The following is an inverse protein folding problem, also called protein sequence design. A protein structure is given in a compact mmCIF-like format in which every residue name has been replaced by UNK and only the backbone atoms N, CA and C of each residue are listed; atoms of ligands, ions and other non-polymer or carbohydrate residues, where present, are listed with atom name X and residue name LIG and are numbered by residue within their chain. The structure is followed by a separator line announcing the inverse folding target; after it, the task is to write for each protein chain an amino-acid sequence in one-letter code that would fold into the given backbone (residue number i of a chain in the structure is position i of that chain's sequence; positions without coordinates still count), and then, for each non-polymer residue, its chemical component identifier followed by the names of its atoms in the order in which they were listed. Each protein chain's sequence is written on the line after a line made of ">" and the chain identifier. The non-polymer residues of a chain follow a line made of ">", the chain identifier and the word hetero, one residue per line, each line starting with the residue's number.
data_IF_153798647384
#
_entry.id   IF_153798647384
#
_cell.length_a   1.000
_cell.length_b   1.000
_cell.length_c   1.000
_cell.angle_alpha   90.00
_cell.angle_beta   90.00
_cell.angle_gamma   90.00
#
_symmetry.space_group_name_H-M   'P 1'
#
loop_
_entity.id
_entity.type
_entity.pdbx_description
1 polymer ?
#
# COMPACT_ATOMS: atom_id res chain seq x y z
N UNK A 1 -62.76 83.86 55.81
CA UNK A 1 -63.90 83.99 56.01
C UNK A 1 -64.43 82.81 55.61
N UNK A 2 -65.29 82.45 56.58
CA UNK A 2 -66.05 81.18 56.94
C UNK A 2 -66.78 81.26 55.39
N UNK A 3 -67.49 80.18 54.93
CA UNK A 3 -68.67 79.40 55.02
C UNK A 3 -69.08 77.98 54.91
N UNK A 4 -69.36 77.08 55.69
CA UNK A 4 -69.99 76.06 55.59
C UNK A 4 -71.32 75.97 54.51
N UNK A 5 -71.53 74.40 54.16
CA UNK A 5 -72.94 74.21 54.01
C UNK A 5 -72.95 72.94 53.12
N UNK A 6 -73.51 71.73 53.14
CA UNK A 6 -73.49 70.50 52.42
C UNK A 6 -74.97 70.41 51.80
N UNK A 7 -75.33 69.79 51.42
CA UNK A 7 -74.97 68.01 51.37
C UNK A 7 -75.41 67.21 49.93
N UNK A 8 -75.60 66.04 49.86
CA UNK A 8 -76.47 64.62 49.08
C UNK A 8 -75.61 64.22 47.81
N UNK A 9 -75.09 63.02 47.57
CA UNK A 9 -75.73 61.65 47.10
C UNK A 9 -76.05 61.63 45.40
N UNK A 10 -74.93 61.12 44.86
CA UNK A 10 -75.81 60.26 43.61
C UNK A 10 -74.85 59.99 42.65
N UNK A 11 -74.01 58.67 42.31
CA UNK A 11 -73.99 58.29 41.18
C UNK A 11 -72.57 57.10 40.64
N UNK A 12 -72.95 55.88 41.16
CA UNK A 12 -72.71 54.34 40.09
C UNK A 12 -71.11 54.82 40.13
N UNK A 13 -70.20 54.34 40.69
CA UNK A 13 -69.43 53.34 39.91
C UNK A 13 -69.43 52.20 39.20
N UNK A 14 -69.38 52.43 37.91
CA UNK A 14 -69.51 51.27 36.85
C UNK A 14 -67.99 51.14 36.26
N UNK A 15 -67.47 50.27 36.85
CA UNK A 15 -65.85 49.68 36.80
C UNK A 15 -66.39 49.02 35.04
N UNK A 16 -65.75 50.15 33.90
CA UNK A 16 -65.80 49.77 32.15
C UNK A 16 -64.43 48.77 32.36
N UNK A 17 -64.49 47.86 32.58
CA UNK A 17 -63.37 46.84 32.52
C UNK A 17 -63.09 46.87 30.38
N UNK A 18 -61.99 47.98 30.45
CA UNK A 18 -60.93 47.83 29.22
C UNK A 18 -60.34 46.41 29.61
N UNK A 19 -60.31 44.98 28.98
CA UNK A 19 -59.93 43.93 28.95
C UNK A 19 -58.28 44.76 28.24
N UNK A 20 -57.64 45.01 28.71
CA UNK A 20 -56.36 44.56 28.08
C UNK A 20 -55.98 42.71 27.93
N UNK A 21 -55.66 42.83 26.91
CA UNK A 21 -55.18 41.01 26.79
C UNK A 21 -54.00 40.88 27.20
N UNK A 22 -53.73 40.30 28.82
CA UNK A 22 -52.77 39.73 29.20
C UNK A 22 -51.81 39.51 28.12
N UNK A 23 -50.68 39.00 28.33
CA UNK A 23 -50.02 38.15 27.29
C UNK A 23 -49.53 36.76 27.88
N UNK A 24 -50.76 36.25 28.37
CA UNK A 24 -50.85 34.51 29.10
C UNK A 24 -51.66 33.79 27.99
N UNK A 25 -51.10 32.74 27.15
CA UNK A 25 -50.49 31.99 26.34
C UNK A 25 -51.53 32.22 25.27
N UNK A 26 -50.86 32.43 24.30
CA UNK A 26 -51.26 31.78 22.69
C UNK A 26 -52.12 30.32 22.19
N UNK A 27 -53.32 30.33 22.65
CA UNK A 27 -53.90 29.50 22.81
C UNK A 27 -54.20 28.90 21.17
N UNK A 28 -53.63 27.70 21.00
CA UNK A 28 -53.63 27.56 19.35
C UNK A 28 -54.46 26.11 19.23
N UNK A 29 -55.61 25.89 18.18
CA UNK A 29 -56.69 25.25 18.00
C UNK A 29 -56.67 24.03 17.39
N UNK A 30 -55.33 23.81 16.06
CA UNK A 30 -55.42 22.67 15.36
C UNK A 30 -54.38 22.85 14.73
N UNK A 31 -53.79 21.51 14.68
CA UNK A 31 -52.24 20.90 14.14
C UNK A 31 -52.38 21.65 12.39
N UNK A 32 -53.31 21.74 11.51
CA UNK A 32 -53.47 22.55 10.62
C UNK A 32 -53.09 23.89 9.99
N UNK A 33 -51.99 23.91 9.09
CA UNK A 33 -51.70 25.23 8.37
C UNK A 33 -52.16 26.76 8.38
N UNK A 34 -52.94 26.95 9.41
CA UNK A 34 -53.26 28.33 8.98
C UNK A 34 -53.49 28.97 10.90
N UNK A 35 -52.60 28.35 11.68
CA UNK A 35 -52.63 28.51 13.37
C UNK A 35 -51.34 29.43 13.40
N UNK A 36 -51.62 30.95 14.06
CA UNK A 36 -50.98 32.23 14.45
C UNK A 36 -49.24 31.66 15.19
N UNK A 37 -48.72 30.82 15.43
CA UNK A 37 -47.91 30.73 15.88
C UNK A 37 -46.21 31.12 15.12
N UNK A 38 -45.11 31.35 15.64
CA UNK A 38 -44.08 32.13 14.68
C UNK A 38 -43.55 31.19 13.89
N UNK A 39 -43.17 31.75 13.18
CA UNK A 39 -42.13 30.16 12.20
C UNK A 39 -41.30 29.25 12.65
N UNK A 40 -40.82 29.67 14.35
CA UNK A 40 -39.75 28.76 15.35
C UNK A 40 -41.09 28.07 16.38
N UNK A 41 -41.83 28.14 15.88
CA UNK A 41 -43.06 27.76 17.32
C UNK A 41 -44.21 26.67 16.45
N UNK A 42 -44.45 25.86 17.12
CA UNK A 42 -45.84 24.96 16.38
C UNK A 42 -47.01 24.32 17.50
N UNK A 43 -48.09 24.66 17.36
CA UNK A 43 -49.15 24.17 18.30
C UNK A 43 -48.91 22.86 18.60
N UNK A 44 -48.68 23.00 19.54
CA UNK A 44 -48.59 21.23 20.73
C UNK A 44 -49.32 21.42 21.94
N UNK A 45 -49.83 20.89 21.80
CA UNK A 45 -51.05 20.51 23.14
C UNK A 45 -51.79 22.00 23.50
N UNK A 46 -52.74 22.53 21.94
CA UNK A 46 -52.72 23.91 22.54
C UNK A 46 -51.92 25.01 22.71
N UNK A 47 -50.96 25.03 22.67
CA UNK A 47 -49.73 26.31 22.80
C UNK A 47 -49.26 25.92 22.10
N UNK A 48 -48.74 27.26 22.04
CA UNK A 48 -47.84 27.80 20.88
C UNK A 48 -45.60 27.48 21.43
N UNK A 49 -45.82 26.78 20.84
CA UNK A 49 -44.30 26.10 22.14
C UNK A 49 -43.28 25.41 20.95
N UNK A 50 -42.00 25.76 21.16
CA UNK A 50 -40.98 24.81 20.27
C UNK A 50 -41.07 23.27 20.57
N UNK A 51 -40.82 22.50 19.94
CA UNK A 51 -41.14 21.10 19.69
C UNK A 51 -39.95 20.54 20.66
N UNK A 52 -40.32 19.42 21.48
CA UNK A 52 -39.19 18.45 22.36
C UNK A 52 -38.78 17.34 21.34
N UNK A 53 -37.67 16.59 21.99
CA UNK A 53 -37.73 15.42 21.00
C UNK A 53 -38.62 14.81 20.99
N UNK A 54 -39.25 13.86 19.99
CA UNK A 54 -40.05 13.37 19.11
C UNK A 54 -40.88 13.81 18.85
N UNK A 55 -41.32 15.03 19.41
CA UNK A 55 -42.59 15.94 18.47
C UNK A 55 -42.20 16.23 17.22
N UNK A 56 -43.45 16.38 16.39
CA UNK A 56 -43.43 17.23 15.11
C UNK A 56 -42.49 18.39 15.12
N UNK A 57 -42.06 18.37 13.94
CA UNK A 57 -41.98 19.44 13.29
C UNK A 57 -41.68 19.72 11.52
N UNK A 58 -41.44 20.92 11.19
CA UNK A 58 -41.27 21.23 9.78
C UNK A 58 -40.14 21.88 9.36
N UNK A 59 -39.07 22.21 10.31
CA UNK A 59 -37.57 23.08 10.50
C UNK A 59 -37.00 22.89 11.48
N UNK A 60 -35.58 23.22 11.17
CA UNK A 60 -34.50 22.87 12.83
C UNK A 60 -35.34 24.15 13.72
N UNK A 61 -35.63 25.14 13.17
CA UNK A 61 -35.75 26.06 14.37
C UNK A 61 -37.03 25.73 15.36
N UNK A 62 -38.00 24.98 14.95
CA UNK A 62 -39.32 24.28 15.28
C UNK A 62 -38.42 23.44 16.93
N UNK A 63 -37.60 22.43 16.96
CA UNK A 63 -37.25 21.95 17.98
C UNK A 63 -36.51 23.01 18.81
N UNK A 64 -36.77 22.41 20.24
CA UNK A 64 -36.74 23.56 21.61
C UNK A 64 -35.06 24.11 21.47
N UNK A 65 -34.92 22.39 21.72
CA UNK A 65 -32.95 22.13 21.64
C UNK A 65 -32.29 22.53 20.74
N UNK A 66 -31.12 23.20 20.94
CA UNK A 66 -30.16 23.02 19.41
C UNK A 66 -29.46 21.67 19.59
N UNK A 67 -29.55 20.98 20.35
CA UNK A 67 -29.13 19.06 19.90
C UNK A 67 -30.31 18.38 19.31
N UNK A 68 -31.32 19.54 18.68
CA UNK A 68 -32.80 18.93 17.96
C UNK A 68 -32.51 19.41 16.62
N UNK A 69 -32.69 18.11 16.10
CA UNK A 69 -33.02 18.57 14.36
C UNK A 69 -34.53 17.77 13.97
N UNK A 70 -34.76 18.92 12.99
CA UNK A 70 -36.03 18.32 12.31
C UNK A 70 -35.56 17.47 11.02
N UNK A 71 -35.73 16.18 11.37
CA UNK A 71 -35.38 15.09 10.09
C UNK A 71 -36.82 13.94 10.76
N UNK A 72 -37.04 13.77 8.84
CA UNK A 72 -38.44 13.32 8.47
C UNK A 72 -39.59 13.33 9.47
N UNK A 73 -39.74 14.96 9.75
CA UNK A 73 -41.03 15.07 10.29
C UNK A 73 -40.86 15.69 12.42
N UNK A 74 -40.04 15.11 12.49
CA UNK A 74 -39.78 14.47 14.12
C UNK A 74 -38.14 15.10 14.52
N UNK A 75 -38.49 16.15 15.61
CA UNK A 75 -37.43 16.89 16.26
C UNK A 75 -36.55 15.20 17.01
N UNK A 76 -35.61 14.81 16.79
CA UNK A 76 -34.08 14.06 16.99
C UNK A 76 -33.22 14.45 17.16
N UNK A 77 -32.36 13.43 18.31
CA UNK A 77 -30.93 14.29 18.32
C UNK A 77 -30.14 14.27 16.97
N UNK A 78 -29.27 15.40 16.95
CA UNK A 78 -28.37 16.35 16.10
C UNK A 78 -27.69 17.42 16.24
N UNK A 79 -26.94 18.23 15.30
CA UNK A 79 -25.85 19.19 15.87
C UNK A 79 -26.26 19.81 14.59
N UNK A 80 -27.43 21.48 14.68
CA UNK A 80 -27.50 22.33 13.44
C UNK A 80 -26.06 22.97 13.17
N UNK A 81 -26.13 23.19 12.14
CA UNK A 81 -24.69 24.17 11.71
C UNK A 81 -25.62 25.30 10.44
N UNK A 82 -24.46 26.30 10.41
CA UNK A 82 -24.13 27.44 9.28
C UNK A 82 -23.08 26.75 7.76
N UNK A 83 -22.05 26.25 8.38
CA UNK A 83 -21.03 26.09 7.75
C UNK A 83 -20.24 24.76 8.20
N UNK A 84 -19.51 24.07 7.28
CA UNK A 84 -18.90 22.83 7.78
C UNK A 84 -18.07 22.97 9.39
N UNK A 85 -17.76 23.85 9.25
CA UNK A 85 -16.72 24.41 10.75
C UNK A 85 -17.57 23.98 12.41
N UNK A 86 -19.07 24.18 12.14
CA UNK A 86 -20.10 24.41 13.49
C UNK A 86 -19.72 23.12 13.27
N UNK A 87 -19.36 21.96 12.53
CA UNK A 87 -19.55 20.40 12.43
C UNK A 87 -18.46 19.58 13.05
N UNK A 88 -18.57 17.99 13.75
CA UNK A 88 -17.32 17.26 13.99
C UNK A 88 -16.23 17.34 12.39
N UNK A 89 -15.03 17.13 12.48
CA UNK A 89 -14.01 17.03 10.98
C UNK A 89 -14.85 15.62 10.11
N UNK A 90 -15.51 14.97 10.50
CA UNK A 90 -16.45 13.69 10.38
C UNK A 90 -17.60 13.81 9.29
N UNK A 91 -18.22 15.15 9.77
CA UNK A 91 -19.65 15.58 9.43
C UNK A 91 -19.75 17.10 8.24
N UNK A 92 -20.47 17.56 8.00
CA UNK A 92 -20.56 18.18 6.71
C UNK A 92 -21.80 19.35 7.30
N UNK A 93 -22.24 20.44 6.89
CA UNK A 93 -23.76 20.97 7.15
C UNK A 93 -24.33 21.15 5.62
N UNK A 94 -25.25 20.18 5.61
CA UNK A 94 -25.86 20.22 4.44
C UNK A 94 -27.55 20.12 5.15
N UNK A 95 -28.28 21.43 4.49
CA UNK A 95 -29.47 21.69 5.06
C UNK A 95 -29.52 21.96 6.56
N UNK A 96 -28.77 22.83 6.69
CA UNK A 96 -28.54 23.60 8.22
C UNK A 96 -28.14 22.55 9.26
N UNK A 97 -27.72 21.31 8.99
CA UNK A 97 -27.88 20.21 10.10
C UNK A 97 -26.25 19.29 9.34
N UNK A 98 -25.63 18.95 10.60
CA UNK A 98 -24.64 18.15 10.52
C UNK A 98 -24.97 16.74 10.25
N UNK A 99 -24.11 16.33 8.92
CA UNK A 99 -24.32 15.10 8.44
C UNK A 99 -23.01 14.31 8.14
N UNK A 100 -22.61 12.73 8.77
CA UNK A 100 -21.62 12.23 8.74
C UNK A 100 -21.36 12.16 7.43
N UNK A 101 -20.47 12.20 6.93
CA UNK A 101 -19.52 11.74 5.41
C UNK A 101 -18.68 11.13 5.35
N UNK A 102 -18.67 9.69 5.29
CA UNK A 102 -17.17 8.85 4.55
C UNK A 102 -16.97 8.30 3.25
N UNK A 103 -15.79 7.74 3.35
CA UNK A 103 -15.27 7.19 1.93
C UNK A 103 -16.60 6.43 1.20
N UNK A 104 -16.50 7.05 -0.23
CA UNK A 104 -17.18 6.45 -0.81
C UNK A 104 -18.69 6.74 -1.24
N UNK A 105 -18.93 8.01 -0.32
CA UNK A 105 -20.02 8.64 -0.57
C UNK A 105 -19.80 9.52 -1.33
N UNK A 106 -21.07 10.08 -2.18
CA UNK A 106 -21.13 10.77 -3.83
C UNK A 106 -21.16 12.79 -3.49
N UNK A 107 -20.54 12.67 -4.17
CA UNK A 107 -19.84 14.35 -4.32
C UNK A 107 -20.04 14.32 -5.42
N UNK A 108 -20.00 15.93 -5.55
CA UNK A 108 -19.58 16.92 -6.78
C UNK A 108 -18.70 17.72 -6.85
N UNK A 109 -18.10 18.16 -5.66
CA UNK A 109 -16.88 18.97 -5.21
C UNK A 109 -16.11 18.54 -3.99
N UNK A 110 -15.10 18.79 -3.51
CA UNK A 110 -14.21 18.60 -2.36
C UNK A 110 -15.35 19.11 -0.87
N UNK A 111 -16.01 20.11 -1.50
CA UNK A 111 -16.75 20.77 0.18
C UNK A 111 -17.70 19.92 0.46
N UNK A 112 -18.17 18.61 -0.42
CA UNK A 112 -19.19 17.83 -0.12
C UNK A 112 -18.90 16.79 0.60
N UNK A 113 -17.13 16.68 0.97
CA UNK A 113 -16.55 15.59 1.77
C UNK A 113 -16.46 16.03 3.04
N UNK A 114 -16.21 15.03 4.19
CA UNK A 114 -15.62 15.75 5.45
C UNK A 114 -14.21 16.01 5.18
N UNK A 115 -13.62 16.59 6.20
CA UNK A 115 -12.27 17.15 6.60
C UNK A 115 -11.47 15.63 6.06
N UNK A 116 -9.86 15.78 5.07
CA UNK A 116 -9.28 14.90 4.80
C UNK A 116 -10.14 13.95 3.75
N UNK A 117 -11.22 13.89 3.05
CA UNK A 117 -11.17 13.29 1.94
C UNK A 117 -11.67 14.28 1.18
N UNK A 118 -11.35 13.73 -0.33
CA UNK A 118 -11.16 14.70 -1.51
C UNK A 118 -12.22 14.35 -2.66
N UNK A 119 -13.04 15.08 -3.65
CA UNK A 119 -14.35 14.63 -4.63
C UNK A 119 -13.33 13.80 -5.25
N UNK A 120 -13.02 12.11 -5.63
CA UNK A 120 -12.53 12.28 -6.63
C UNK A 120 -13.88 10.84 -7.08
N UNK A 121 -13.74 11.07 -8.54
CA UNK A 121 -14.86 10.29 -9.44
C UNK A 121 -16.14 10.43 -9.06
N UNK A 122 -16.40 10.98 -8.40
CA UNK A 122 -17.84 11.42 -7.70
C UNK A 122 -17.98 10.63 -6.29
N UNK A 123 -17.04 10.38 -5.89
CA UNK A 123 -16.82 9.58 -4.46
C UNK A 123 -16.08 10.36 -3.55
N UNK A 124 -16.27 10.24 -2.45
CA UNK A 124 -15.25 11.38 -1.48
C UNK A 124 -14.40 10.01 -0.94
N UNK A 125 -12.67 10.26 -1.76
CA UNK A 125 -12.25 9.38 -0.94
C UNK A 125 -11.02 10.11 0.00
N UNK A 126 -10.14 9.52 0.19
CA UNK A 126 -8.87 10.08 1.05
C UNK A 126 -7.67 10.39 0.29
N UNK A 127 -7.34 11.63 0.41
CA UNK A 127 -6.43 11.89 -0.31
C UNK A 127 -6.08 13.70 -0.46
N UNK A 128 -4.98 14.31 -0.99
CA UNK A 128 -4.51 15.81 -0.84
C UNK A 128 -4.54 16.29 -2.52
N UNK A 129 -5.21 17.63 -2.58
CA UNK A 129 -5.32 18.18 -3.44
C UNK A 129 -3.33 18.80 -3.49
N UNK A 130 -3.00 18.99 -5.03
CA UNK A 130 -1.65 19.39 -4.92
C UNK A 130 -1.62 20.14 -6.47
N UNK A 131 -0.17 20.99 -6.19
CA UNK A 131 -0.49 21.84 -7.43
C UNK A 131 1.20 20.77 -8.16
N UNK A 132 2.00 20.69 -7.02
CA UNK A 132 3.64 20.40 -7.07
C UNK A 132 3.41 19.12 -6.15
N UNK A 133 4.63 18.28 -6.84
CA UNK A 133 4.87 17.02 -6.03
C UNK A 133 5.56 17.80 -4.44
N UNK A 134 6.28 19.21 -3.88
CA UNK A 134 6.13 19.81 -3.00
C UNK A 134 4.84 20.14 -2.05
N UNK A 135 3.18 20.13 -2.68
CA UNK A 135 2.56 19.81 -2.18
C UNK A 135 2.18 18.79 -1.01
N UNK A 136 2.56 17.77 -1.93
CA UNK A 136 2.23 16.36 -1.10
C UNK A 136 3.22 15.63 0.24
N UNK A 137 2.47 15.31 1.00
CA UNK A 137 3.21 13.74 1.94
C UNK A 137 4.35 13.28 1.15
N UNK A 138 5.49 12.95 2.21
CA UNK A 138 6.75 11.63 1.94
C UNK A 138 5.94 10.66 1.44
N UNK A 139 6.61 10.39 0.30
CA UNK A 139 6.29 8.95 -1.07
C UNK A 139 5.17 9.59 -1.74
N UNK A 140 4.79 10.45 -2.02
CA UNK A 140 3.33 11.01 -2.79
C UNK A 140 4.09 11.77 -3.45
N UNK A 141 3.34 11.86 -5.11
CA UNK A 141 3.70 12.43 -5.92
C UNK A 141 2.74 13.23 -6.37
N UNK A 142 2.73 14.26 -7.47
CA UNK A 142 1.52 15.22 -7.98
C UNK A 142 1.00 14.67 -9.46
N UNK A 143 0.04 14.01 -9.18
CA UNK A 143 -0.54 13.37 -10.23
C UNK A 143 -2.24 13.75 -10.80
N UNK A 144 -2.49 14.46 -11.74
CA UNK A 144 -3.72 15.06 -12.02
C UNK A 144 -4.22 15.58 -10.71
N UNK A 145 -3.58 16.72 -10.24
CA UNK A 145 -3.97 17.42 -8.66
C UNK A 145 -3.99 16.94 -8.26
N UNK A 146 -3.77 15.60 -7.81
CA UNK A 146 -3.86 14.58 -6.43
C UNK A 146 -2.69 13.75 -6.33
N UNK A 147 -2.36 14.39 -4.44
CA UNK A 147 -1.36 13.26 -4.51
C UNK A 147 -1.82 11.81 -4.59
N UNK A 148 -0.55 11.39 -5.54
CA UNK A 148 -0.95 9.85 -4.88
C UNK A 148 0.17 9.13 -4.69
N UNK A 149 0.64 7.81 -4.09
CA UNK A 149 1.57 7.20 -3.49
C UNK A 149 2.21 6.27 -5.03
N UNK A 150 3.33 6.39 -5.39
CA UNK A 150 4.14 5.60 -6.66
C UNK A 150 5.41 4.64 -5.95
N UNK A 151 5.30 3.49 -6.24
CA UNK A 151 6.36 2.69 -6.12
C UNK A 151 6.94 2.40 -7.14
N UNK A 152 7.96 1.26 -6.77
CA UNK A 152 8.83 0.55 -7.63
C UNK A 152 7.73 0.11 -8.87
N UNK A 153 7.95 0.00 -10.17
CA UNK A 153 7.05 -0.35 -11.21
C UNK A 153 5.55 0.25 -11.53
N UNK A 154 5.33 1.53 -10.67
CA UNK A 154 4.20 2.03 -10.91
C UNK A 154 4.26 2.82 -12.12
N UNK A 155 3.46 3.54 -13.29
CA UNK A 155 3.32 3.90 -14.31
C UNK A 155 4.06 5.25 -14.18
N UNK A 156 4.80 5.39 -15.63
CA UNK A 156 5.32 6.76 -15.42
C UNK A 156 5.70 7.41 -16.71
N UNK A 157 5.76 8.49 -16.68
CA UNK A 157 6.17 9.06 -18.16
C UNK A 157 7.62 9.84 -17.75
N UNK A 158 7.66 10.42 -16.79
CA UNK A 158 9.04 11.25 -16.28
C UNK A 158 9.42 11.11 -14.82
N UNK A 159 10.84 11.40 -14.50
CA UNK A 159 11.19 10.88 -13.16
C UNK A 159 10.32 11.90 -11.56
N UNK A 160 9.37 12.85 -12.40
CA UNK A 160 8.67 13.75 -11.79
C UNK A 160 7.80 13.22 -10.90
N UNK A 161 7.26 11.61 -11.96
CA UNK A 161 5.74 10.66 -11.54
C UNK A 161 6.23 9.72 -10.87
N UNK A 162 7.55 9.46 -10.27
CA UNK A 162 8.26 8.50 -9.40
C UNK A 162 8.64 9.40 -8.21
N UNK A 163 8.26 9.27 -6.65
CA UNK A 163 8.70 9.59 -5.49
C UNK A 163 9.97 8.63 -5.09
N UNK A 164 10.46 9.67 -3.98
CA UNK A 164 11.42 9.08 -3.17
C UNK A 164 13.00 9.08 -4.38
N UNK A 165 13.53 8.17 -3.79
CA UNK A 165 14.90 7.93 -4.74
C UNK A 165 14.47 7.42 -6.41
N UNK A 166 13.75 7.62 -6.90
CA UNK A 166 13.07 6.52 -7.82
C UNK A 166 13.38 7.45 -9.27
N UNK A 167 13.63 6.62 -10.18
CA UNK A 167 13.57 7.33 -11.21
C UNK A 167 12.75 6.71 -12.66
N UNK A 168 12.21 7.30 -13.67
CA UNK A 168 11.32 6.78 -14.63
C UNK A 168 12.33 5.75 -15.61
N UNK A 169 12.29 5.10 -15.76
CA UNK A 169 12.88 3.89 -17.14
C UNK A 169 12.26 2.62 -17.30
N UNK A 170 11.68 2.99 -19.28
CA UNK A 170 10.99 2.03 -19.46
C UNK A 170 9.66 2.03 -19.30
N UNK A 171 9.03 3.78 -18.76
CA UNK A 171 7.71 3.61 -18.43
C UNK A 171 7.49 3.04 -17.34
N UNK A 172 8.34 2.58 -16.43
CA UNK A 172 8.13 2.38 -14.78
C UNK A 172 8.87 2.75 -14.34
N UNK A 173 8.50 3.48 -13.08
CA UNK A 173 9.35 3.85 -11.62
C UNK A 173 10.40 2.41 -11.13
N UNK A 174 11.97 2.87 -11.21
CA UNK A 174 12.58 1.80 -10.84
C UNK A 174 13.16 2.47 -9.74
N UNK A 175 14.08 1.99 -9.12
CA UNK A 175 15.36 2.70 -8.15
C UNK A 175 16.28 3.20 -8.82
N UNK A 176 16.79 4.35 -8.16
CA UNK A 176 18.20 5.16 -8.97
C UNK A 176 18.91 4.40 -8.41
N UNK A 177 20.15 4.59 -8.61
CA UNK A 177 21.74 4.45 -8.11
C UNK A 177 22.55 5.25 -8.80
N UNK A 178 23.46 5.07 -8.08
CA UNK A 178 24.83 5.59 -8.72
C UNK A 178 26.19 4.29 -9.08
N UNK A 179 25.66 3.42 -7.91
CA UNK A 179 26.43 2.11 -7.73
C UNK A 179 25.77 0.90 -7.50
N UNK A 180 26.25 0.10 -7.29
CA UNK A 180 25.70 -1.53 -6.84
C UNK A 180 25.44 -1.67 -5.41
N UNK A 181 26.31 -0.75 -5.03
CA UNK A 181 26.05 -0.45 -3.19
C UNK A 181 24.39 -0.02 -3.12
N UNK A 182 23.79 0.89 -3.96
CA UNK A 182 22.84 1.69 -3.74
C UNK A 182 21.62 0.16 -4.44
N UNK A 183 21.54 -0.81 -4.83
CA UNK A 183 20.70 -1.99 -5.09
C UNK A 183 20.60 -3.28 -3.81
N UNK A 184 19.83 -3.61 -4.48
CA UNK A 184 19.77 -5.31 -3.54
C UNK A 184 20.72 -5.73 -3.87
N UNK A 185 21.52 -6.95 -2.94
CA UNK A 185 22.18 -7.33 -3.14
C UNK A 185 22.49 -8.70 -4.58
N UNK A 186 20.87 -8.67 -5.06
CA UNK A 186 21.03 -9.69 -6.24
C UNK A 186 20.80 -8.88 -7.61
N UNK A 187 21.03 -7.38 -7.35
CA UNK A 187 21.12 -6.73 -8.80
C UNK A 187 22.10 -5.53 -8.30
N UNK A 188 22.26 -5.02 -9.80
CA UNK A 188 23.47 -4.38 -10.03
C UNK A 188 22.98 -2.71 -10.87
N UNK A 189 23.86 -2.37 -10.27
CA UNK A 189 23.54 -0.32 -10.97
C UNK A 189 23.92 -0.25 -12.52
N UNK A 190 23.20 -0.68 -13.30
CA UNK A 190 23.02 -0.25 -14.79
C UNK A 190 22.03 0.92 -15.11
N UNK A 191 22.87 2.23 -16.14
CA UNK A 191 22.14 3.23 -16.49
C UNK A 191 21.20 4.13 -15.40
N UNK A 192 22.30 4.04 -14.18
CA UNK A 192 21.31 4.54 -12.76
C UNK A 192 20.06 4.08 -12.43
N UNK A 193 19.71 2.68 -12.78
CA UNK A 193 18.98 1.98 -12.36
C UNK A 193 19.57 0.60 -11.69
N UNK A 194 18.59 0.45 -10.72
CA UNK A 194 18.94 -1.33 -9.96
C UNK A 194 17.91 -1.90 -11.84
N UNK A 195 18.69 -2.97 -11.47
CA UNK A 195 18.53 -3.94 -12.26
C UNK A 195 18.79 -5.27 -12.01
N UNK A 196 18.21 -6.35 -12.30
CA UNK A 196 18.91 -7.74 -11.76
C UNK A 196 19.44 -8.36 -13.11
N UNK A 197 21.08 -8.55 -13.12
CA UNK A 197 21.00 -9.18 -14.57
C UNK A 197 21.20 -10.66 -14.63
N UNK A 198 21.17 -10.86 -15.48
CA UNK A 198 21.12 -12.56 -15.84
C UNK A 198 21.76 -13.21 -16.83
N UNK A 199 22.30 -13.93 -17.06
CA UNK A 199 23.04 -14.73 -18.05
C UNK A 199 22.70 -14.57 -19.85
N UNK A 200 23.78 -13.69 -20.38
CA UNK A 200 23.03 -13.56 -21.96
C UNK A 200 22.76 -12.01 -21.55
N UNK A 201 22.32 -11.44 -20.69
CA UNK A 201 22.52 -9.91 -20.41
C UNK A 201 23.92 -8.82 -21.36
N UNK A 202 23.51 -8.22 -22.09
CA UNK A 202 24.56 -7.28 -22.57
C UNK A 202 25.40 -6.68 -21.36
N UNK A 203 26.64 -6.42 -21.33
CA UNK A 203 28.06 -5.53 -20.38
C UNK A 203 28.96 -4.83 -20.76
N UNK A 204 28.81 -3.65 -20.59
CA UNK A 204 30.08 -3.16 -20.56
C UNK A 204 31.39 -3.70 -20.11
N UNK A 205 31.31 -4.15 -18.81
CA UNK A 205 31.96 -4.53 -17.25
C UNK A 205 31.20 -5.09 -16.84
N UNK A 206 32.21 -5.90 -16.26
CA UNK A 206 31.47 -7.17 -14.81
C UNK A 206 31.20 -6.36 -13.80
N UNK A 207 31.07 -4.87 -13.52
CA UNK A 207 30.39 -4.69 -12.39
C UNK A 207 28.53 -4.41 -13.16
N UNK A 208 28.31 -4.73 -14.49
CA UNK A 208 27.17 -4.80 -14.92
C UNK A 208 26.40 -5.98 -14.49
N UNK A 209 27.06 -6.82 -13.89
CA UNK A 209 26.97 -8.64 -14.08
C UNK A 209 26.65 -8.74 -12.22
N UNK A 210 25.75 -9.51 -12.29
CA UNK A 210 25.03 -10.07 -10.66
C UNK A 210 26.25 -11.34 -10.36
N UNK A 211 26.46 -11.05 -9.13
CA UNK A 211 27.98 -11.87 -8.57
C UNK A 211 28.31 -13.13 -9.06
N UNK A 212 26.99 -14.24 -10.06
CA UNK A 212 26.66 -15.01 -11.01
C UNK A 212 28.09 -15.13 -11.64
N UNK A 213 27.52 -14.26 -12.39
CA UNK A 213 27.74 -13.75 -13.83
C UNK A 213 29.22 -12.98 -14.02
N UNK A 214 30.08 -13.10 -15.28
CA UNK A 214 31.20 -11.76 -15.59
C UNK A 214 30.34 -11.33 -17.12
N UNK A 215 31.48 -10.31 -16.95
CA UNK A 215 31.08 -10.32 -18.49
C UNK A 215 32.25 -10.15 -19.86
N UNK A 216 31.47 -11.64 -20.27
CA UNK A 216 32.49 -11.78 -21.14
C UNK A 216 32.25 -11.57 -22.67
N UNK A 217 32.63 -11.27 -23.16
CA UNK A 217 32.74 -10.51 -24.47
C UNK A 217 31.84 -9.91 -24.91
N UNK A 218 31.62 -9.05 -23.45
CA UNK A 218 30.42 -7.96 -23.67
C UNK A 218 28.85 -8.73 -23.49
N UNK A 219 29.01 -9.96 -23.11
CA UNK A 219 27.91 -10.48 -22.24
C UNK A 219 27.98 -11.02 -20.89
N UNK A 220 26.72 -10.96 -19.65
CA UNK A 220 27.03 -11.15 -18.32
C UNK A 220 26.69 -13.22 -18.93
N UNK A 221 28.14 -13.67 -18.31
CA UNK A 221 27.92 -15.43 -18.45
C UNK A 221 28.69 -15.82 -17.01
N UNK A 222 28.32 -17.28 -17.13
CA UNK A 222 28.53 -17.56 -16.07
C UNK A 222 29.95 -17.44 -15.51
N UNK A 223 29.96 -17.48 -14.17
CA UNK A 223 31.76 -16.66 -13.84
C UNK A 223 31.79 -15.79 -12.61
N UNK A 224 32.70 -16.06 -11.94
CA UNK A 224 32.62 -15.16 -10.60
C UNK A 224 34.18 -14.22 -10.93
N UNK A 225 33.59 -12.99 -10.77
CA UNK A 225 34.72 -12.35 -11.13
C UNK A 225 35.82 -12.41 -9.46
N UNK A 226 37.11 -12.09 -10.22
CA UNK A 226 38.13 -11.70 -9.45
C UNK A 226 39.29 -10.88 -9.51
N UNK A 227 39.95 -10.55 -8.27
CA UNK A 227 40.93 -9.65 -8.50
C UNK A 227 42.12 -10.17 -8.44
N UNK A 228 42.24 -11.39 -7.08
CA UNK A 228 43.66 -12.18 -7.06
C UNK A 228 42.84 -13.79 -6.46
N UNK A 229 43.77 -14.44 -6.89
CA UNK A 229 43.48 -16.02 -6.55
C UNK A 229 42.53 -16.13 -5.05
N UNK A 230 42.58 -14.81 -4.16
CA UNK A 230 41.71 -15.01 -3.00
C UNK A 230 40.42 -15.17 -2.93
N UNK A 231 40.29 -14.70 -3.95
CA UNK A 231 38.44 -13.94 -4.92
C UNK A 231 38.06 -15.58 -4.89
N UNK A 232 38.82 -16.69 -5.27
CA UNK A 232 38.20 -17.63 -6.38
C UNK A 232 38.19 -19.27 -4.73
N UNK A 233 37.24 -20.14 -5.25
CA UNK A 233 37.36 -21.08 -4.50
C UNK A 233 38.16 -22.17 -4.54
N UNK A 234 38.91 -23.03 -4.09
CA UNK A 234 40.20 -24.31 -4.75
C UNK A 234 39.36 -24.87 -5.19
N UNK A 235 39.61 -25.63 -6.56
CA UNK A 235 40.89 -25.33 -6.70
C UNK A 235 41.18 -24.40 -8.49
N UNK A 236 40.22 -23.43 -7.89
CA UNK A 236 40.15 -21.87 -8.78
C UNK A 236 40.88 -20.94 -9.14
N UNK A 237 41.68 -20.62 -9.62
CA UNK A 237 42.65 -19.60 -9.59
C UNK A 237 41.84 -17.92 -10.34
N UNK A 238 42.33 -17.06 -10.12
CA UNK A 238 42.00 -15.88 -11.01
C UNK A 238 42.91 -15.81 -12.29
N UNK A 239 41.67 -16.09 -13.59
CA UNK A 239 42.44 -15.95 -15.00
C UNK A 239 42.89 -14.33 -15.12
N UNK A 240 43.85 -14.05 -15.19
CA UNK A 240 44.85 -12.62 -15.53
C UNK A 240 44.09 -12.18 -16.82
N UNK A 241 43.56 -12.86 -17.59
CA UNK A 241 43.05 -12.37 -19.17
C UNK A 241 41.56 -11.47 -19.23
N UNK A 242 40.91 -12.55 -18.32
CA UNK A 242 39.52 -11.72 -18.50
C UNK A 242 38.91 -11.98 -16.40
N UNK A 243 39.73 -11.97 -15.91
CA UNK A 243 39.50 -11.36 -14.34
C UNK A 243 38.37 -12.02 -13.84
N UNK A 244 38.12 -14.01 -14.45
CA UNK A 244 36.85 -14.79 -13.75
C UNK A 244 38.14 -16.11 -13.03
N UNK A 245 37.59 -16.52 -12.05
CA UNK A 245 37.40 -17.60 -11.69
C UNK A 245 37.77 -18.53 -12.50
N UNK A 246 38.97 -19.65 -12.74
CA UNK A 246 38.65 -20.70 -13.70
C UNK A 246 40.00 -21.61 -12.97
N UNK A 247 39.60 -22.64 -13.23
CA UNK A 247 40.48 -23.77 -13.20
C UNK A 247 41.84 -23.95 -14.39
N UNK A 248 42.98 -22.97 -14.08
CA UNK A 248 43.82 -22.59 -15.04
C UNK A 248 44.61 -24.25 -15.42
N UNK A 249 44.68 -25.30 -14.45
CA UNK A 249 45.55 -26.05 -14.52
C UNK A 249 44.27 -27.35 -14.37
N UNK A 250 43.57 -27.80 -15.33
CA UNK A 250 42.91 -28.87 -14.94
C UNK A 250 43.68 -30.67 -14.27
N UNK A 251 43.10 -30.96 -13.14
CA UNK A 251 43.95 -31.63 -12.56
C UNK A 251 44.34 -33.15 -14.02
N UNK A 252 45.78 -33.29 -13.24
CA UNK A 252 46.19 -34.12 -14.44
C UNK A 252 45.48 -35.11 -14.55
N UNK A 253 45.04 -35.86 -15.74
CA UNK A 253 43.99 -37.22 -15.95
C UNK A 253 44.89 -38.16 -15.37
N UNK A 254 43.45 -38.71 -14.21
CA UNK A 254 43.78 -39.55 -13.41
C UNK A 254 44.90 -40.54 -14.17
N UNK A 255 46.18 -40.51 -13.52
CA UNK A 255 47.55 -41.81 -14.24
C UNK A 255 46.66 -43.01 -14.46
N UNK A 256 46.31 -43.93 -15.13
CA UNK A 256 45.92 -44.96 -14.73
C UNK A 256 47.03 -45.88 -14.15
N UNK A 257 46.68 -46.54 -12.92
CA UNK A 257 47.46 -47.16 -11.71
C UNK A 257 48.02 -48.03 -13.16
N UNK A 258 49.53 -47.99 -13.04
CA UNK A 258 50.21 -49.65 -13.93
C UNK A 258 50.12 -50.46 -13.25
N UNK A 259 49.84 -51.45 -13.95
CA UNK A 259 49.94 -52.67 -12.56
C UNK A 259 50.48 -53.81 -13.20
N UNK A 260 50.49 -55.02 -12.57
CA UNK A 260 51.76 -56.33 -12.47
C UNK A 260 50.88 -57.17 -12.15
N UNK A 261 49.52 -57.25 -11.26
CA UNK A 261 48.72 -58.16 -10.92
C UNK A 261 47.39 -57.56 -9.88
N UNK A 262 46.43 -58.10 -10.31
CA UNK A 262 44.92 -57.57 -9.69
C UNK A 262 45.05 -56.67 -8.10
N UNK A 263 45.96 -57.26 -7.65
CA UNK A 263 46.25 -56.57 -6.15
C UNK A 263 46.86 -54.95 -6.07
N UNK A 264 47.58 -54.52 -7.11
CA UNK A 264 47.68 -53.76 -7.57
C UNK A 264 47.00 -52.49 -8.00
N UNK A 265 45.81 -52.76 -7.96
CA UNK A 265 44.42 -51.60 -8.43
C UNK A 265 43.66 -51.90 -7.50
N UNK A 266 42.64 -50.92 -7.43
CA UNK A 266 41.99 -50.33 -6.95
C UNK A 266 40.56 -51.45 -6.51
N UNK A 267 39.76 -51.64 -5.15
CA UNK A 267 38.77 -52.27 -5.45
C UNK A 267 37.91 -52.30 -5.96
N UNK A 268 37.60 -53.08 -7.46
CA UNK A 268 36.51 -53.32 -8.32
C UNK A 268 37.54 -53.13 -9.65
N UNK A 269 38.49 -53.44 -9.44
CA UNK A 269 39.33 -53.25 -10.85
C UNK A 269 40.14 -54.71 -10.86
N UNK A 270 40.63 -54.54 -12.21
CA UNK A 270 41.55 -56.15 -12.53
C UNK A 270 42.90 -55.10 -13.10
N UNK A 271 43.92 -56.16 -13.31
CA UNK A 271 44.97 -55.56 -14.33
C UNK A 271 45.14 -56.19 -15.39
N UNK A 272 44.50 -55.92 -16.63
CA UNK A 272 44.67 -56.11 -18.15
C UNK A 272 46.04 -55.17 -18.58
N UNK A 273 46.52 -55.69 -19.49
CA UNK A 273 47.41 -54.85 -20.12
C UNK A 273 48.40 -53.91 -19.60
N UNK A 274 49.25 -53.97 -18.50
CA UNK A 274 49.33 -53.30 -16.90
C UNK A 274 49.06 -52.25 -16.89
N UNK A 275 47.23 -51.77 -17.39
CA UNK A 275 46.23 -51.09 -16.80
C UNK A 275 45.23 -51.70 -15.68
N UNK A 276 44.71 -50.93 -15.08
CA UNK A 276 43.90 -51.14 -13.95
C UNK A 276 41.96 -50.89 -14.88
N UNK A 277 41.89 -51.75 -15.10
CA UNK A 277 40.46 -51.75 -15.64
C UNK A 277 39.06 -52.26 -14.89
N UNK A 278 38.26 -51.31 -14.69
CA UNK A 278 37.35 -51.73 -13.79
C UNK A 278 36.46 -53.15 -14.28
N UNK A 279 36.64 -54.04 -13.51
CA UNK A 279 36.49 -55.18 -13.51
C UNK A 279 36.05 -55.83 -11.83
N UNK A 280 35.21 -57.21 -12.17
CA UNK A 280 35.03 -58.20 -10.47
C UNK A 280 36.23 -59.15 -10.47
N UNK A 281 36.51 -59.28 -9.33
CA UNK A 281 37.63 -60.47 -9.42
C UNK A 281 36.60 -61.46 -8.53
N UNK A 282 37.07 -62.67 -9.23
CA UNK A 282 36.19 -64.07 -8.97
C UNK A 282 36.51 -64.59 -7.71
N UNK A 283 35.55 -64.23 -7.06
CA UNK A 283 35.37 -64.64 -5.43
C UNK A 283 34.74 -66.43 -5.24
N UNK A 284 35.37 -66.99 -5.85
CA UNK A 284 35.16 -68.23 -4.98
C UNK A 284 36.87 -69.48 -5.57
N UNK A 285 37.81 -69.34 -4.86
CA UNK A 285 38.61 -70.34 -4.41
C UNK A 285 39.38 -70.93 -6.13
N UNK A 286 40.99 -70.35 -6.12
CA UNK A 286 41.63 -70.52 -7.24
C UNK A 286 41.62 -71.01 -8.49
N UNK A 287 40.87 -70.08 -8.98
CA UNK A 287 41.08 -69.15 -10.36
C UNK A 287 41.50 -67.75 -10.78
N UNK A 288 43.03 -68.01 -11.19
CA UNK A 288 43.60 -66.95 -11.35
C UNK A 288 43.19 -66.61 -13.14
N UNK A 289 43.14 -65.23 -13.24
CA UNK A 289 43.74 -64.65 -14.68
C UNK A 289 45.40 -64.20 -14.83
N UNK A 290 45.83 -65.38 -15.34
CA UNK A 290 46.97 -64.85 -15.69
C UNK A 290 47.04 -65.18 -17.10
N UNK A 291 47.45 -63.89 -18.33
CA UNK A 291 46.77 -63.95 -19.84
C UNK A 291 48.42 -64.64 -20.23
N UNK A 292 48.77 -65.91 -20.45
CA UNK A 292 49.41 -66.84 -21.53
C UNK A 292 48.95 -67.96 -22.16
N UNK A 293 48.38 -66.82 -23.47
CA UNK A 293 47.84 -68.23 -25.33
C UNK A 293 45.98 -67.96 -24.71
N UNK A 294 45.88 -66.51 -25.22
CA UNK A 294 44.88 -66.84 -26.29
C UNK A 294 43.32 -67.74 -25.85
N UNK A 295 42.75 -68.07 -24.96
CA UNK A 295 40.82 -68.27 -24.64
C UNK A 295 40.41 -67.72 -24.19
N UNK A 296 39.19 -66.81 -23.97
CA UNK A 296 38.11 -66.57 -23.73
C UNK A 296 37.99 -67.08 -22.80
N UNK A 297 37.63 -66.86 -21.06
CA UNK A 297 36.87 -67.81 -20.40
C UNK A 297 35.35 -66.63 -20.02
N UNK A 298 34.70 -67.01 -20.10
CA UNK A 298 33.10 -66.40 -19.18
C UNK A 298 33.31 -66.91 -18.06
N UNK A 299 32.84 -65.97 -16.74
CA UNK A 299 32.80 -66.04 -15.55
C UNK A 299 31.11 -66.13 -15.83
N UNK A 300 30.13 -67.48 -15.07
CA UNK A 300 29.21 -66.97 -14.68
C UNK A 300 28.58 -66.59 -13.40
N UNK A 301 27.26 -66.67 -13.15
CA UNK A 301 26.47 -65.35 -12.51
C UNK A 301 27.09 -64.94 -11.38
N UNK A 302 28.06 -64.65 -10.86
CA UNK A 302 28.50 -63.75 -9.74
C UNK A 302 29.80 -62.59 -10.23
N UNK A 303 30.61 -63.44 -11.40
CA UNK A 303 31.67 -62.05 -11.69
C UNK A 303 32.22 -62.70 -12.84
N UNK A 304 31.62 -62.65 -14.18
CA UNK A 304 31.75 -61.82 -15.45
C UNK A 304 30.30 -62.18 -16.23
#
# INVERSE_FOLDING_TARGET
>A
MSNNKIPFLSALFIVSSVAGCTLETLDCTEDNESDFCTANTLCIDGACRQANAGERCSNHTQCAEKSLICRNNQCTPGTRCTQNKDCKSTEICEADACKTVKIGDKCSEDTNCSSGLICIDNKCESGTRCKSNNDCPELEVCINTICRETHLESPCTNNFECSGNQICYGNICKQACKSSDDCNPTEVCSDKVCKTSNEGDTCANHDECTAEYACIAGVCSAGRRCFSDGDCADPEQCDSTDHICKILTPPPPPVDPTCTRDSDCEENQVCLDSHCIEGRRCLKTQTYCSNDNQQLTICDENGL
#
